data_IF_499914373165
#
_entry.id   IF_499914373165
#
_cell.length_a   1.000
_cell.length_b   1.000
_cell.length_c   1.000
_cell.angle_alpha   90.00
_cell.angle_beta   90.00
_cell.angle_gamma   90.00
#
_symmetry.space_group_name_H-M   'P 1'
#
loop_
_entity.id
_entity.type
_entity.pdbx_description
1 polymer ?
#
# COMPACT_ATOMS: atom_id res chain seq x y z
N UNK A 1 -46.62 -40.81 0.82
CA UNK A 1 -47.70 -39.88 1.07
C UNK A 1 -46.39 -38.23 1.66
N UNK A 2 -45.56 -38.11 1.67
CA UNK A 2 -44.70 -36.85 1.53
C UNK A 2 -44.94 -35.60 0.97
N UNK A 3 -45.28 -35.89 -1.04
CA UNK A 3 -45.03 -35.50 -2.03
C UNK A 3 -46.00 -34.36 -2.40
N UNK A 4 -47.53 -35.01 -1.84
CA UNK A 4 -48.25 -33.79 -2.04
C UNK A 4 -48.37 -32.52 -1.46
N UNK A 5 -48.36 -33.15 -0.08
CA UNK A 5 -48.19 -31.37 0.74
C UNK A 5 -47.40 -30.72 0.41
N UNK A 6 -46.05 -30.68 -0.10
CA UNK A 6 -44.94 -30.22 -0.47
C UNK A 6 -45.72 -29.31 -1.89
N UNK A 7 -45.88 -30.20 -3.02
CA UNK A 7 -46.87 -29.23 -3.77
C UNK A 7 -48.02 -28.61 -3.66
N UNK A 8 -48.45 -28.73 -2.27
CA UNK A 8 -49.76 -27.65 -2.08
C UNK A 8 -49.03 -26.48 -1.20
N UNK A 9 -48.05 -26.66 -0.70
CA UNK A 9 -47.72 -25.40 -0.10
C UNK A 9 -46.84 -24.70 -1.09
N UNK A 10 -46.21 -25.23 -2.06
CA UNK A 10 -45.76 -24.20 -2.96
C UNK A 10 -46.84 -23.57 -3.63
N UNK A 11 -47.74 -24.06 -4.53
CA UNK A 11 -48.77 -23.48 -5.28
C UNK A 11 -49.68 -22.11 -4.10
N UNK A 12 -49.87 -23.05 -2.85
CA UNK A 12 -50.50 -21.68 -1.84
C UNK A 12 -49.51 -20.49 -1.46
N UNK A 13 -47.92 -20.44 -1.77
CA UNK A 13 -47.09 -19.66 -1.65
C UNK A 13 -47.28 -19.04 -2.94
N UNK A 14 -47.30 -19.27 -4.04
CA UNK A 14 -47.21 -18.69 -5.30
C UNK A 14 -48.59 -17.95 -5.29
N UNK A 15 -49.65 -18.47 -5.10
CA UNK A 15 -51.32 -17.72 -5.12
C UNK A 15 -51.45 -16.45 -3.80
N UNK A 16 -50.40 -16.79 -2.59
CA UNK A 16 -50.17 -15.75 -1.87
C UNK A 16 -49.30 -14.42 -2.46
N UNK A 17 -48.17 -15.08 -2.98
CA UNK A 17 -47.43 -14.31 -3.47
C UNK A 17 -48.17 -13.30 -4.61
N UNK A 18 -48.89 -13.71 -5.63
CA UNK A 18 -49.31 -13.21 -6.75
C UNK A 18 -50.38 -12.29 -6.42
N UNK A 19 -51.31 -12.65 -5.32
CA UNK A 19 -51.88 -11.85 -4.44
C UNK A 19 -51.61 -10.49 -3.85
N UNK A 20 -50.63 -10.48 -3.19
CA UNK A 20 -49.56 -9.59 -2.79
C UNK A 20 -49.33 -8.37 -4.27
N UNK A 21 -48.67 -9.05 -4.92
CA UNK A 21 -48.40 -8.05 -6.45
C UNK A 21 -49.94 -7.87 -6.73
N UNK A 22 -50.52 -8.17 -6.98
CA UNK A 22 -52.06 -7.91 -7.56
C UNK A 22 -52.78 -6.49 -6.73
N UNK A 23 -52.22 -6.22 -5.30
CA UNK A 23 -53.01 -5.12 -4.66
C UNK A 23 -51.89 -3.58 -4.34
N UNK A 24 -50.96 -3.83 -4.77
CA UNK A 24 -49.27 -3.15 -4.98
C UNK A 24 -49.83 -2.40 -6.28
N UNK A 25 -49.46 -0.84 -6.02
CA UNK A 25 -49.66 0.17 -7.22
C UNK A 25 -48.28 -0.14 -8.42
N UNK A 26 -48.00 0.07 -9.17
CA UNK A 26 -46.94 -0.37 -10.21
C UNK A 26 -45.63 0.47 -9.39
N UNK A 27 -45.73 1.09 -9.16
CA UNK A 27 -44.34 2.17 -8.36
C UNK A 27 -44.16 1.32 -6.61
N UNK A 28 -45.36 0.72 -6.34
CA UNK A 28 -44.53 0.01 -4.91
C UNK A 28 -43.76 -1.32 -5.61
N UNK A 29 -44.55 -1.99 -6.73
CA UNK A 29 -43.99 -3.11 -6.95
C UNK A 29 -42.54 -2.93 -7.86
N UNK A 30 -42.51 -1.93 -8.51
CA UNK A 30 -41.22 -1.47 -8.20
C UNK A 30 -40.01 -1.14 -7.69
N UNK A 31 -40.35 -0.20 -6.07
CA UNK A 31 -39.97 0.04 -4.98
C UNK A 31 -39.24 -1.62 -4.30
N UNK A 32 -40.25 -2.31 -4.44
CA UNK A 32 -40.24 -3.76 -4.13
C UNK A 32 -39.60 -4.84 -4.32
N UNK A 33 -39.20 -4.66 -5.82
CA UNK A 33 -38.21 -5.17 -6.61
C UNK A 33 -36.58 -4.88 -6.30
N UNK A 34 -36.69 -3.39 -6.17
CA UNK A 34 -35.62 -2.84 -6.47
C UNK A 34 -34.81 -3.16 -5.28
N UNK A 35 -35.63 -3.15 -3.74
CA UNK A 35 -35.09 -3.55 -2.62
C UNK A 35 -34.38 -5.17 -2.13
N UNK A 36 -35.41 -5.75 -3.14
CA UNK A 36 -34.93 -6.96 -2.88
C UNK A 36 -33.75 -7.49 -3.91
N UNK A 37 -33.86 -6.54 -4.78
CA UNK A 37 -32.63 -6.91 -5.27
C UNK A 37 -31.14 -6.03 -5.07
N UNK A 38 -31.62 -5.13 -4.26
CA UNK A 38 -30.43 -4.65 -3.17
C UNK A 38 -29.62 -5.60 -2.42
N UNK A 39 -30.99 -6.11 -1.34
CA UNK A 39 -30.65 -7.15 -0.85
C UNK A 39 -29.91 -8.16 -1.64
N UNK A 40 -30.37 -8.93 -2.46
CA UNK A 40 -29.80 -10.01 -3.17
C UNK A 40 -28.38 -9.37 -3.28
N UNK A 41 -28.11 -8.48 -3.67
CA UNK A 41 -26.53 -7.75 -4.17
C UNK A 41 -25.73 -7.94 -2.87
N UNK A 42 -26.88 -7.38 -2.15
CA UNK A 42 -25.43 -7.17 -0.61
C UNK A 42 -25.01 -8.50 -0.08
N UNK A 43 -25.90 -9.66 -0.20
CA UNK A 43 -25.86 -10.97 0.02
C UNK A 43 -24.90 -11.38 -0.03
N UNK A 44 -24.58 -11.40 -1.77
CA UNK A 44 -23.54 -12.05 -2.72
C UNK A 44 -22.39 -11.44 -2.28
N UNK A 45 -22.25 -9.86 -2.00
CA UNK A 45 -20.80 -9.06 -1.92
C UNK A 45 -20.27 -9.76 -0.79
N UNK A 46 -21.49 -9.95 0.62
CA UNK A 46 -20.59 -10.67 1.81
C UNK A 46 -20.28 -11.76 2.14
N UNK A 47 -20.85 -13.06 0.44
CA UNK A 47 -20.57 -14.02 0.80
C UNK A 47 -18.85 -14.06 -0.55
N UNK A 48 -18.75 -13.18 -1.07
CA UNK A 48 -17.53 -12.71 -1.62
C UNK A 48 -16.48 -12.49 -0.69
N UNK A 49 -16.68 -11.44 0.30
CA UNK A 49 -15.86 -10.79 1.28
C UNK A 49 -15.97 -11.92 2.07
N UNK A 50 -16.86 -12.59 2.42
CA UNK A 50 -16.20 -13.92 3.79
C UNK A 50 -14.89 -14.86 3.21
N UNK A 51 -15.56 -14.84 1.80
CA UNK A 51 -14.47 -16.29 0.82
C UNK A 51 -13.34 -14.98 1.18
N UNK A 52 -13.07 -13.98 0.46
CA UNK A 52 -11.53 -13.41 0.66
C UNK A 52 -10.94 -13.16 2.21
N UNK A 53 -12.07 -12.81 3.06
CA UNK A 53 -11.19 -12.61 4.16
C UNK A 53 -10.84 -14.29 5.21
N UNK A 54 -11.33 -15.42 4.64
CA UNK A 54 -10.86 -16.84 4.77
C UNK A 54 -9.58 -16.92 3.93
N UNK A 55 -9.29 -16.41 2.85
CA UNK A 55 -7.82 -16.48 2.14
C UNK A 55 -7.27 -15.15 3.02
N UNK A 56 -7.32 -14.18 3.14
CA UNK A 56 -6.45 -13.34 3.48
C UNK A 56 -6.21 -13.46 5.69
N UNK A 57 -6.75 -13.81 5.83
CA UNK A 57 -6.99 -14.13 7.22
C UNK A 57 -6.34 -15.46 7.85
N UNK A 58 -5.05 -15.37 8.30
CA UNK A 58 -4.60 -16.83 7.96
C UNK A 58 -4.87 -17.11 9.44
N UNK A 59 -5.27 -18.51 10.05
CA UNK A 59 -4.85 -19.29 11.07
C UNK A 59 -3.78 -18.47 12.16
N UNK A 60 -4.15 -17.86 13.43
CA UNK A 60 -3.47 -17.20 14.42
C UNK A 60 -2.93 -18.69 14.91
N UNK A 61 -1.39 -18.50 15.19
CA UNK A 61 -1.10 -19.19 16.57
C UNK A 61 -1.30 -18.23 18.02
N UNK A 62 -1.63 -17.11 17.91
CA UNK A 62 -1.98 -15.99 19.00
C UNK A 62 -2.06 -14.56 18.26
N UNK A 63 -3.35 -13.95 18.91
CA UNK A 63 -3.86 -12.72 18.96
C UNK A 63 -3.42 -11.81 20.18
N UNK A 64 -3.14 -10.33 19.70
CA UNK A 64 -2.85 -9.33 20.65
C UNK A 64 -3.95 -8.55 19.95
N UNK A 65 -4.39 -7.93 21.15
CA UNK A 65 -5.23 -6.48 21.02
C UNK A 65 -4.43 -5.19 20.93
N UNK A 66 -4.37 -4.53 20.51
CA UNK A 66 -3.24 -3.20 20.06
C UNK A 66 -4.33 -2.39 20.65
N UNK A 67 -3.73 -1.25 21.73
CA UNK A 67 -4.42 -0.22 22.42
C UNK A 67 -4.91 0.89 21.48
N UNK A 68 -4.58 0.61 20.18
CA UNK A 68 -5.72 1.55 18.85
C UNK A 68 -6.53 0.81 18.28
N UNK A 69 -7.04 -0.39 18.66
CA UNK A 69 -8.10 -0.78 18.69
C UNK A 69 -8.29 -1.86 17.35
N UNK A 70 -6.42 -2.36 16.73
CA UNK A 70 -6.07 -2.91 15.76
C UNK A 70 -6.04 -4.42 16.27
N UNK A 71 -6.38 -5.61 15.37
CA UNK A 71 -5.87 -6.91 15.97
C UNK A 71 -4.76 -7.38 15.31
N UNK A 72 -3.54 -7.88 15.73
CA UNK A 72 -2.54 -8.23 15.04
C UNK A 72 -2.55 -9.61 15.21
N UNK A 73 -2.50 -10.35 14.78
CA UNK A 73 -2.60 -12.18 14.46
C UNK A 73 -0.93 -12.64 14.28
N UNK A 74 -0.89 -13.20 15.27
CA UNK A 74 0.37 -13.96 15.36
C UNK A 74 0.60 -15.22 14.38
N UNK A 75 1.05 -15.18 12.88
CA UNK A 75 0.81 -16.13 11.84
C UNK A 75 1.86 -16.87 11.58
N UNK A 76 2.08 -17.84 11.68
CA UNK A 76 3.62 -18.99 11.58
C UNK A 76 3.75 -18.37 10.11
N UNK A 77 5.51 -18.12 10.16
CA UNK A 77 6.29 -17.61 9.07
C UNK A 77 6.09 -18.33 7.29
N UNK A 78 5.61 -19.53 7.55
CA UNK A 78 5.43 -20.31 6.57
C UNK A 78 3.94 -20.45 5.62
N UNK A 79 3.27 -19.99 6.58
CA UNK A 79 1.75 -19.51 6.21
C UNK A 79 1.41 -18.11 5.70
N UNK A 80 2.42 -17.13 5.82
CA UNK A 80 2.12 -16.32 5.27
C UNK A 80 1.62 -16.04 4.16
N UNK A 81 0.41 -14.87 3.88
CA UNK A 81 -0.19 -14.62 2.63
C UNK A 81 0.59 -14.39 1.60
N UNK A 82 2.00 -14.22 1.31
CA UNK A 82 2.59 -13.95 0.06
C UNK A 82 2.93 -15.47 -0.35
N UNK A 83 2.67 -16.56 0.23
CA UNK A 83 2.88 -17.88 -0.33
C UNK A 83 1.48 -18.50 -1.08
N UNK A 84 0.28 -17.35 -1.00
CA UNK A 84 -0.65 -17.77 -2.02
C UNK A 84 -0.29 -17.64 -3.20
N UNK A 85 0.83 -16.60 -3.74
CA UNK A 85 1.08 -16.50 -4.79
C UNK A 85 1.41 -17.65 -5.77
N UNK A 86 1.25 -17.97 -6.95
CA UNK A 86 1.75 -19.29 -7.52
C UNK A 86 3.25 -19.55 -7.85
N UNK A 87 4.29 -18.69 -8.09
CA UNK A 87 5.32 -18.91 -7.98
C UNK A 87 5.98 -18.89 -6.79
N UNK A 88 5.38 -18.68 -5.42
CA UNK A 88 6.13 -18.71 -3.88
C UNK A 88 5.59 -20.03 -2.76
N UNK A 89 4.53 -20.76 -3.60
CA UNK A 89 4.09 -21.76 -2.59
C UNK A 89 5.18 -22.69 -2.26
N UNK A 90 5.95 -23.21 -2.68
CA UNK A 90 7.52 -23.86 -2.05
C UNK A 90 8.93 -22.99 -1.78
N UNK A 91 8.74 -21.46 -1.83
CA UNK A 91 9.56 -20.50 -1.96
C UNK A 91 10.57 -20.87 -0.54
N UNK A 92 11.55 -21.25 -0.11
CA UNK A 92 13.02 -21.55 0.69
C UNK A 92 12.77 -19.83 1.66
N UNK A 93 12.08 -20.02 2.52
CA UNK A 93 12.11 -17.96 3.09
C UNK A 93 13.66 -18.11 3.77
N UNK A 94 13.92 -16.77 2.99
CA UNK A 94 15.28 -16.03 3.39
C UNK A 94 15.18 -15.01 4.66
N UNK A 95 15.95 -15.47 5.56
CA UNK A 95 15.91 -14.19 6.58
C UNK A 95 16.71 -12.85 6.89
N UNK A 96 18.22 -13.27 5.98
CA UNK A 96 18.76 -12.12 5.50
C UNK A 96 19.71 -12.58 4.05
N UNK A 97 19.83 -11.34 3.64
CA UNK A 97 20.80 -11.58 2.39
C UNK A 97 22.01 -11.86 2.53
N UNK A 98 22.77 -12.60 1.25
CA UNK A 98 23.82 -13.51 1.53
C UNK A 98 24.81 -12.24 1.60
N UNK A 99 24.98 -10.99 0.99
CA UNK A 99 25.28 -10.08 0.60
C UNK A 99 25.02 -8.98 0.85
N UNK A 100 25.52 -8.08 1.82
CA UNK A 100 24.85 -6.68 2.17
C UNK A 100 25.36 -5.79 1.95
N UNK A 101 25.02 -4.47 1.13
CA UNK A 101 25.92 -3.07 0.51
C UNK A 101 27.05 -2.75 1.41
N UNK A 102 27.85 -2.46 0.91
CA UNK A 102 29.23 -1.80 1.52
C UNK A 102 28.66 -0.55 1.95
N UNK A 103 28.82 -0.12 3.92
CA UNK A 103 28.41 0.50 4.37
C UNK A 103 26.94 0.87 4.81
N UNK A 104 26.67 -0.62 4.60
CA UNK A 104 25.44 -0.78 5.91
C UNK A 104 26.31 -1.76 6.99
N UNK A 105 27.26 -2.48 6.60
CA UNK A 105 28.00 -3.15 8.05
C UNK A 105 27.75 -2.39 9.29
N UNK A 106 27.04 -2.54 10.04
CA UNK A 106 27.07 -1.77 11.61
C UNK A 106 25.74 -1.31 12.04
N UNK A 107 24.86 -1.05 11.21
CA UNK A 107 23.45 -0.81 11.33
C UNK A 107 23.31 -1.08 12.14
N UNK A 108 23.04 -1.01 13.55
CA UNK A 108 22.51 -2.43 15.07
C UNK A 108 20.75 -2.19 14.53
N UNK A 109 20.57 -3.16 14.52
CA UNK A 109 18.69 -3.58 14.60
C UNK A 109 18.37 -2.60 15.79
N UNK A 110 17.63 -1.65 15.38
CA UNK A 110 17.30 -1.19 16.67
C UNK A 110 15.82 -1.64 16.70
N UNK A 111 15.15 -1.61 17.91
CA UNK A 111 13.49 -1.89 18.57
C UNK A 111 13.16 -1.18 17.80
N UNK A 112 12.12 -1.10 16.70
CA UNK A 112 11.07 -0.10 15.73
C UNK A 112 9.50 -0.47 16.90
N UNK A 113 9.41 0.65 17.65
CA UNK A 113 8.17 0.54 18.37
C UNK A 113 7.02 0.73 17.90
N UNK A 114 5.93 -0.72 17.55
CA UNK A 114 4.50 0.11 17.13
C UNK A 114 4.03 0.12 18.34
N UNK A 115 2.77 0.71 18.05
CA UNK A 115 1.31 0.61 18.71
C UNK A 115 1.08 -0.76 19.95
N UNK A 116 0.87 -1.95 19.24
CA UNK A 116 0.29 -3.37 19.90
C UNK A 116 1.59 -3.77 20.00
N UNK A 117 2.90 -2.88 19.89
CA UNK A 117 4.27 -3.57 20.84
C UNK A 117 4.98 -2.84 22.00
N UNK A 118 4.23 -1.52 22.08
CA UNK A 118 4.71 -0.51 22.81
C UNK A 118 5.09 -0.98 24.37
N UNK A 119 4.38 -2.16 25.32
CA UNK A 119 4.15 -2.62 26.57
C UNK A 119 4.63 -3.94 26.49
N UNK A 120 5.39 -4.20 25.48
CA UNK A 120 6.32 -5.36 24.99
C UNK A 120 5.60 -6.77 24.84
N UNK A 121 4.41 -6.74 24.51
CA UNK A 121 3.76 -8.12 23.46
C UNK A 121 4.53 -7.94 22.54
N UNK A 122 4.65 -9.70 22.08
CA UNK A 122 5.19 -10.02 21.08
C UNK A 122 5.18 -11.52 20.66
N UNK A 123 4.59 -11.29 19.20
CA UNK A 123 4.53 -12.76 18.37
C UNK A 123 5.58 -13.50 19.36
N UNK A 124 4.92 -15.26 19.14
CA UNK A 124 5.92 -16.05 19.50
C UNK A 124 6.78 -16.36 18.37
N UNK A 125 7.78 -16.99 18.42
CA UNK A 125 9.38 -17.04 17.36
C UNK A 125 8.24 -18.22 16.49
N UNK A 126 9.49 -18.12 15.37
CA UNK A 126 8.66 -18.62 14.43
C UNK A 126 7.29 -18.08 13.41
N UNK A 127 6.76 -16.66 14.23
CA UNK A 127 5.50 -15.84 13.86
C UNK A 127 6.27 -14.55 13.33
N UNK A 128 4.82 -14.43 12.67
CA UNK A 128 4.95 -12.91 12.19
C UNK A 128 3.70 -12.11 12.43
N UNK A 129 3.62 -10.57 12.58
CA UNK A 129 2.51 -9.78 13.29
C UNK A 129 1.78 -9.89 11.76
N UNK A 130 0.97 -9.97 11.80
CA UNK A 130 -0.20 -9.20 10.35
C UNK A 130 -1.29 -8.77 11.85
N UNK A 131 -1.71 -7.62 10.76
CA UNK A 131 -3.03 -7.29 11.22
C UNK A 131 -4.15 -7.62 10.63
N UNK A 132 -4.90 -8.34 11.27
CA UNK A 132 -6.46 -8.92 11.08
C UNK A 132 -7.27 -8.01 10.33
N UNK A 133 -7.88 -7.97 8.97
CA UNK A 133 -8.61 -7.77 8.02
C UNK A 133 -10.42 -7.84 8.15
N UNK A 134 -10.51 -6.74 8.49
CA UNK A 134 -11.94 -6.74 8.85
C UNK A 134 -12.91 -6.91 7.63
N UNK A 135 -13.98 -7.52 7.76
CA UNK A 135 -15.12 -7.25 7.00
C UNK A 135 -15.88 -5.68 6.81
N UNK A 136 -15.60 -5.14 7.44
CA UNK A 136 -15.95 -3.47 7.44
C UNK A 136 -14.53 -3.12 6.62
N UNK A 137 -13.62 -3.79 5.87
CA UNK A 137 -12.37 -2.86 5.53
C UNK A 137 -12.89 -3.29 3.98
N UNK A 138 -12.71 -4.84 4.23
CA UNK A 138 -13.51 -4.76 2.48
C UNK A 138 -14.57 -4.18 1.95
N UNK A 139 -15.64 -4.57 2.59
CA UNK A 139 -17.13 -3.76 2.30
C UNK A 139 -17.01 -2.58 2.15
N UNK A 140 -15.45 -1.25 2.55
CA UNK A 140 -15.71 -0.19 2.27
C UNK A 140 -15.07 0.07 0.98
N UNK A 141 -14.63 -1.51 0.13
CA UNK A 141 -13.76 -1.29 -1.42
C UNK A 141 -14.68 -0.80 -2.10
N UNK A 142 -14.21 -0.75 -3.40
CA UNK A 142 -15.15 -0.65 -4.94
C UNK A 142 -15.37 -1.93 -5.06
N UNK A 143 -14.53 -2.49 -5.15
CA UNK A 143 -14.38 -4.22 -5.64
C UNK A 143 -13.94 -5.04 -4.74
N UNK A 144 -14.47 -6.11 -4.20
CA UNK A 144 -13.65 -6.88 -3.18
C UNK A 144 -13.07 -7.83 -4.17
N UNK A 145 -12.59 -8.15 -5.47
CA UNK A 145 -11.53 -8.90 -6.08
C UNK A 145 -10.44 -7.81 -6.47
N UNK A 146 -10.64 -6.49 -6.58
CA UNK A 146 -9.56 -5.88 -6.60
C UNK A 146 -9.22 -4.73 -4.86
N UNK A 147 -9.84 -5.48 -3.84
CA UNK A 147 -9.40 -5.01 -2.48
C UNK A 147 -7.71 -4.87 -2.22
N UNK A 148 -7.05 -4.09 -1.90
CA UNK A 148 -5.64 -3.86 -1.50
C UNK A 148 -4.69 -3.78 -3.07
N UNK A 149 -5.29 -3.58 -3.96
CA UNK A 149 -4.92 -3.85 -5.36
C UNK A 149 -4.35 -2.05 -5.95
N UNK A 150 -3.80 -1.47 -6.67
CA UNK A 150 -3.27 -0.32 -6.64
C UNK A 150 -3.94 -0.29 -8.52
N UNK A 151 -4.92 0.00 -8.89
CA UNK A 151 -5.50 0.25 -10.04
C UNK A 151 -4.64 0.38 -11.23
N UNK A 152 -4.10 -0.29 -12.31
CA UNK A 152 -3.47 0.30 -13.74
C UNK A 152 -3.78 1.35 -14.58
N UNK A 153 -4.43 2.45 -14.07
CA UNK A 153 -5.46 3.88 -14.44
C UNK A 153 -4.65 4.92 -14.26
N UNK A 154 -3.16 5.08 -13.08
CA UNK A 154 -2.33 6.09 -13.09
C UNK A 154 -1.08 5.92 -13.89
N UNK A 155 -1.55 6.65 -15.16
CA UNK A 155 -0.65 6.40 -16.63
C UNK A 155 0.36 7.68 -15.64
N UNK A 156 1.24 7.21 -15.77
CA UNK A 156 2.83 7.99 -16.05
C UNK A 156 3.85 7.86 -16.58
N UNK A 157 4.08 8.45 -17.58
CA UNK A 157 4.17 8.29 -19.21
C UNK A 157 5.17 9.83 -19.04
N UNK A 158 5.86 10.01 -17.84
CA UNK A 158 6.46 11.84 -18.19
C UNK A 158 5.92 13.01 -19.15
N UNK A 159 5.14 13.80 -18.13
CA UNK A 159 4.91 15.16 -18.58
C UNK A 159 3.66 15.20 -19.04
N UNK A 160 2.38 15.72 -19.17
CA UNK A 160 1.23 16.67 -19.56
C UNK A 160 0.06 16.24 -19.06
N UNK A 161 -0.82 17.20 -17.65
CA UNK A 161 -1.72 17.10 -17.64
C UNK A 161 -2.75 15.91 -17.13
N UNK A 162 -2.97 16.67 -15.60
CA UNK A 162 -3.69 15.97 -14.78
C UNK A 162 -3.77 14.90 -14.45
N UNK A 163 -2.95 14.39 -13.93
CA UNK A 163 -3.09 12.86 -13.49
C UNK A 163 -4.39 12.48 -12.50
N UNK A 164 -5.31 11.58 -12.48
CA UNK A 164 -6.36 11.06 -12.10
C UNK A 164 -6.52 11.09 -10.63
N UNK A 165 -6.18 12.30 -9.93
CA UNK A 165 -6.57 12.63 -8.76
C UNK A 165 -4.77 12.50 -8.12
N UNK A 166 -3.56 11.96 -8.46
CA UNK A 166 -2.47 11.52 -7.82
C UNK A 166 -1.23 13.03 -8.45
N UNK A 167 -1.35 13.54 -7.35
CA UNK A 167 -0.37 14.92 -6.93
C UNK A 167 0.99 14.42 -6.63
N UNK A 168 2.63 15.25 -6.38
CA UNK A 168 3.87 14.09 -6.67
C UNK A 168 4.87 15.78 -6.14
N UNK A 169 5.45 15.50 -4.88
CA UNK A 169 6.20 16.10 -4.55
C UNK A 169 7.64 15.36 -4.50
N UNK A 170 8.19 14.81 -5.36
CA UNK A 170 9.41 13.67 -5.48
C UNK A 170 11.02 14.37 -6.03
N UNK A 171 11.44 13.47 -6.18
CA UNK A 171 12.52 13.69 -6.47
C UNK A 171 13.71 12.22 -6.96
N UNK A 172 13.76 12.51 -8.32
CA UNK A 172 14.26 10.95 -8.82
C UNK A 172 15.49 11.15 -9.25
N UNK A 173 16.27 10.17 -9.13
CA UNK A 173 17.60 9.91 -9.49
C UNK A 173 18.36 9.85 -11.13
N UNK A 174 19.15 10.82 -11.46
CA UNK A 174 19.19 11.14 -13.08
C UNK A 174 20.19 10.58 -13.07
N UNK A 175 21.64 10.48 -13.06
CA UNK A 175 22.61 10.82 -13.06
C UNK A 175 23.84 9.06 -13.21
N UNK A 176 23.02 7.87 -12.59
CA UNK A 176 23.36 6.52 -13.18
C UNK A 176 22.73 5.30 -14.05
N UNK A 177 23.16 5.33 -14.42
CA UNK A 177 22.62 4.14 -15.54
C UNK A 177 21.90 3.03 -14.90
N UNK A 178 21.69 2.73 -13.85
CA UNK A 178 21.80 1.50 -13.41
C UNK A 178 21.73 1.44 -11.95
N UNK A 179 20.87 0.97 -10.93
CA UNK A 179 20.49 1.38 -9.54
C UNK A 179 19.95 0.35 -8.75
N UNK A 180 20.69 -0.68 -7.59
CA UNK A 180 21.10 -1.54 -7.38
C UNK A 180 20.34 -1.44 -5.83
N UNK A 181 19.87 -0.86 -5.52
CA UNK A 181 18.79 -0.26 -4.07
C UNK A 181 18.94 0.73 -3.96
N UNK A 182 18.47 1.50 -2.82
CA UNK A 182 18.32 2.64 -2.16
C UNK A 182 18.02 2.77 -0.64
N UNK A 183 18.97 3.83 -0.17
CA UNK A 183 18.23 3.88 1.33
C UNK A 183 18.17 5.07 1.55
N UNK A 184 16.98 5.87 2.37
CA UNK A 184 16.59 6.98 2.95
C UNK A 184 16.03 7.04 4.61
N UNK A 185 15.70 7.95 4.78
CA UNK A 185 15.45 8.20 6.30
C UNK A 185 14.37 8.99 6.23
N UNK A 186 13.22 8.77 5.85
CA UNK A 186 11.75 9.28 5.76
C UNK A 186 10.96 9.99 7.68
N UNK A 187 10.55 11.40 7.38
CA UNK A 187 9.94 11.80 8.81
C UNK A 187 8.40 11.12 8.24
N UNK A 188 8.02 10.97 9.75
CA UNK A 188 6.55 10.45 10.21
C UNK A 188 5.55 11.36 10.30
N UNK A 189 4.61 11.07 9.45
CA UNK A 189 3.15 12.18 9.65
C UNK A 189 1.71 11.91 10.02
N UNK A 190 0.67 12.69 10.41
CA UNK A 190 -0.21 12.21 10.11
C UNK A 190 -1.31 13.15 9.77
N UNK A 191 -0.90 13.38 8.28
CA UNK A 191 -1.67 14.49 7.82
C UNK A 191 -3.49 14.22 7.70
N UNK A 192 -4.34 15.13 7.74
CA UNK A 192 -5.45 15.29 7.77
C UNK A 192 -6.08 14.67 6.44
N UNK A 193 -7.22 13.95 5.89
CA UNK A 193 -7.38 13.50 5.03
C UNK A 193 -9.08 14.00 4.38
N UNK A 194 -9.31 14.52 3.44
CA UNK A 194 -9.87 16.08 3.25
C UNK A 194 -11.54 15.22 2.77
N UNK A 195 -10.90 13.64 2.31
CA UNK A 195 -12.43 13.00 1.68
C UNK A 195 -12.13 11.57 1.96
N UNK A 196 -12.68 10.70 2.00
CA UNK A 196 -12.65 9.20 2.82
C UNK A 196 -12.21 8.16 1.71
N UNK A 197 -11.90 8.57 0.04
CA UNK A 197 -11.14 8.21 -0.83
C UNK A 197 -10.02 8.90 -1.38
N UNK A 198 -9.50 9.70 -0.44
CA UNK A 198 -8.44 10.43 -0.85
C UNK A 198 -7.55 9.51 -0.55
N UNK A 199 -6.14 9.77 -0.43
CA UNK A 199 -4.55 9.36 0.70
C UNK A 199 -3.42 9.74 0.55
N UNK A 200 -2.66 10.00 1.64
CA UNK A 200 -1.39 10.69 1.76
C UNK A 200 -0.44 9.89 1.76
N UNK A 201 0.88 10.16 1.18
CA UNK A 201 1.92 9.45 1.74
C UNK A 201 3.17 9.86 1.12
N UNK A 202 3.88 8.99 1.93
CA UNK A 202 5.60 9.10 1.78
C UNK A 202 6.29 7.96 1.61
N UNK A 203 6.99 8.12 0.55
CA UNK A 203 7.70 6.92 0.00
C UNK A 203 9.23 6.79 -0.56
N UNK A 204 10.08 5.63 -0.89
CA UNK A 204 11.24 5.43 -1.60
C UNK A 204 10.39 4.71 -2.70
N UNK A 205 10.71 4.49 -3.60
CA UNK A 205 10.82 3.33 -4.60
C UNK A 205 11.21 3.39 -5.92
N UNK A 206 11.79 2.01 -6.35
CA UNK A 206 12.06 1.33 -7.10
C UNK A 206 11.62 1.03 -8.42
N UNK A 207 12.06 1.45 -9.28
CA UNK A 207 11.27 1.16 -10.82
C UNK A 207 12.37 0.35 -11.74
N UNK A 208 12.13 -0.07 -12.78
CA UNK A 208 12.45 -0.83 -14.02
C UNK A 208 11.33 -1.04 -15.43
N UNK A 209 11.65 -1.13 -15.80
CA UNK A 209 10.66 -1.07 -17.19
C UNK A 209 10.01 0.23 -17.53
N UNK A 210 8.95 -0.04 -17.95
CA UNK A 210 7.96 1.26 -18.67
C UNK A 210 6.29 1.18 -18.47
N UNK A 211 6.14 2.27 -18.06
CA UNK A 211 4.18 2.33 -18.23
C UNK A 211 3.86 2.30 -19.83
N UNK A 212 4.79 2.55 -20.52
CA UNK A 212 3.65 2.81 -21.94
C UNK A 212 4.32 1.59 -22.47
N UNK A 213 4.82 0.45 -22.50
CA UNK A 213 5.24 -1.18 -22.43
C UNK A 213 4.64 -1.92 -21.91
N UNK A 214 3.58 -1.09 -20.49
CA UNK A 214 3.06 -1.90 -19.49
C UNK A 214 3.57 -3.08 -18.75
N UNK A 215 5.14 -3.12 -18.79
CA UNK A 215 5.92 -3.71 -18.40
C UNK A 215 6.58 -3.61 -17.04
N UNK A 216 5.98 -2.73 -16.51
CA UNK A 216 6.76 -1.47 -15.35
C UNK A 216 6.64 -2.43 -14.16
N UNK A 217 7.54 -2.76 -13.19
CA UNK A 217 7.92 -2.97 -11.87
C UNK A 217 8.59 -2.20 -10.90
N UNK A 218 7.66 -2.42 -9.65
CA UNK A 218 8.16 -0.88 -8.70
C UNK A 218 8.21 -1.83 -7.58
N UNK A 219 9.23 -1.43 -6.42
CA UNK A 219 9.02 -1.75 -5.17
C UNK A 219 8.81 -0.64 -4.62
N UNK A 220 7.95 -0.65 -3.64
CA UNK A 220 7.60 0.86 -3.04
C UNK A 220 7.34 0.80 -1.68
N UNK A 221 7.65 1.17 -0.55
CA UNK A 221 8.27 1.41 0.89
C UNK A 221 7.79 2.65 1.13
N UNK A 222 7.42 2.79 2.51
CA UNK A 222 6.94 4.03 2.95
C UNK A 222 5.58 4.01 4.13
N UNK A 223 4.96 5.43 4.39
CA UNK A 223 3.87 5.16 5.57
C UNK A 223 2.62 6.23 4.41
N UNK A 224 1.57 5.80 5.08
CA UNK A 224 0.44 5.99 4.05
C UNK A 224 -0.91 6.35 5.09
N UNK A 225 -1.44 7.59 4.81
CA UNK A 225 -2.93 7.76 5.79
C UNK A 225 -3.69 7.19 4.84
N UNK A 226 -4.18 6.30 4.68
CA UNK A 226 -5.66 5.93 3.84
C UNK A 226 -7.06 4.77 4.33
N UNK A 227 -7.53 6.01 4.16
CA UNK A 227 -9.03 6.29 5.41
C UNK A 227 -9.94 4.55 4.42
N UNK A 228 -10.05 4.77 2.91
CA UNK A 228 -11.07 3.68 2.45
C UNK A 228 -10.38 2.26 2.40
N UNK A 229 -8.57 2.20 3.05
CA UNK A 229 -7.90 1.05 3.11
C UNK A 229 -8.34 0.15 3.93
N UNK A 230 -8.02 1.25 5.24
CA UNK A 230 -7.54 0.99 6.91
C UNK A 230 -8.31 1.03 7.85
N UNK A 231 -9.74 2.14 7.58
CA UNK A 231 -11.26 2.69 8.12
C UNK A 231 -10.54 3.15 9.17
N UNK A 232 -9.33 4.31 9.30
CA UNK A 232 -9.01 5.00 9.66
C UNK A 232 -8.00 5.57 9.41
N UNK A 233 -7.91 6.87 10.24
CA UNK A 233 -6.65 8.09 9.61
C UNK A 233 -5.45 7.94 10.46
N UNK A 234 -5.08 6.61 10.79
CA UNK A 234 -3.40 6.53 11.47
C UNK A 234 -2.60 6.64 9.87
N UNK A 235 -1.65 7.06 10.62
CA UNK A 235 -0.38 6.50 9.88
C UNK A 235 0.18 5.22 9.92
N UNK A 236 0.15 4.23 8.23
CA UNK A 236 0.34 2.99 8.65
C UNK A 236 1.70 2.65 7.51
N UNK A 237 2.32 1.94 7.81
CA UNK A 237 3.63 1.30 6.82
C UNK A 237 3.13 0.67 6.27
N UNK A 238 3.24 0.95 4.57
CA UNK A 238 2.79 0.28 3.37
C UNK A 238 3.98 -0.04 2.52
N UNK A 239 3.74 -1.27 2.06
CA UNK A 239 4.85 -1.62 0.94
C UNK A 239 3.93 -2.47 -0.16
N UNK A 240 4.31 -1.46 -1.32
CA UNK A 240 3.76 -2.16 -2.45
C UNK A 240 4.73 -2.81 -3.59
N UNK A 241 4.25 -3.72 -4.38
CA UNK A 241 4.91 -3.91 -5.40
C UNK A 241 4.14 -4.74 -6.90
N UNK A 242 4.79 -4.60 -8.11
CA UNK A 242 3.99 -5.47 -9.02
C UNK A 242 4.99 -6.29 -9.89
N UNK A 243 3.70 -7.68 -10.33
CA UNK A 243 4.13 -8.79 -10.13
C UNK A 243 4.47 -9.68 -11.77
N UNK A 244 5.20 -9.08 -12.26
CA UNK A 244 5.78 -9.98 -14.02
C UNK A 244 7.16 -10.03 -13.27
N UNK A 245 7.37 -11.37 -14.08
CA UNK A 245 8.54 -11.82 -13.39
C UNK A 245 10.28 -11.56 -13.27
N UNK A 246 10.92 -12.06 -12.06
CA UNK A 246 12.53 -11.72 -12.37
C UNK A 246 12.89 -11.08 -11.32
N UNK A 247 14.67 -11.32 -10.93
CA UNK A 247 15.40 -9.90 -9.72
C UNK A 247 15.05 -10.46 -7.93
N UNK A 248 15.96 -10.37 -7.17
CA UNK A 248 16.24 -11.08 -5.67
C UNK A 248 16.35 -9.48 -4.73
N UNK A 249 15.15 -9.17 -4.82
CA UNK A 249 15.25 -7.63 -3.41
C UNK A 249 14.70 -7.79 -2.21
N UNK A 250 15.87 -7.18 -1.40
CA UNK A 250 15.24 -7.05 -0.04
C UNK A 250 14.81 -5.43 0.68
N UNK A 251 14.09 -5.61 1.45
CA UNK A 251 13.31 -4.12 2.57
C UNK A 251 13.83 -4.72 3.50
N UNK A 252 14.83 -3.42 3.89
CA UNK A 252 15.45 -3.41 5.38
C UNK A 252 14.15 -1.57 6.12
N UNK A 253 13.90 -2.22 7.40
CA UNK A 253 13.56 -1.08 7.85
C UNK A 253 14.01 -1.07 9.51
N UNK A 254 15.05 0.10 9.46
CA UNK A 254 15.63 0.43 10.76
C UNK A 254 16.58 -0.58 11.31
N UNK A 255 17.03 -1.78 10.40
CA UNK A 255 18.42 -2.40 10.59
C UNK A 255 17.57 -4.02 10.75
N UNK A 256 16.37 -4.04 10.47
CA UNK A 256 15.28 -5.48 10.42
C UNK A 256 14.90 -5.37 9.48
N UNK A 257 15.09 -6.45 8.80
CA UNK A 257 14.64 -7.26 7.48
C UNK A 257 13.21 -7.34 7.51
N UNK A 258 12.19 -7.03 6.71
CA UNK A 258 10.52 -7.33 6.49
C UNK A 258 10.37 -7.39 5.32
N UNK A 259 10.79 -7.51 4.31
CA UNK A 259 10.55 -7.50 3.13
C UNK A 259 11.28 -8.87 1.90
N UNK A 260 10.81 -9.49 1.08
CA UNK A 260 12.00 -10.23 0.47
C UNK A 260 11.09 -10.22 -0.99
N UNK A 261 11.68 -10.67 -1.97
CA UNK A 261 10.99 -10.48 -3.22
C UNK A 261 11.90 -10.95 -4.41
N UNK A 262 11.59 -12.47 -4.20
CA UNK A 262 12.87 -13.20 -4.75
C UNK A 262 12.39 -13.00 -6.55
N UNK A 263 13.32 -13.43 -7.21
CA UNK A 263 13.76 -13.07 -9.02
C UNK A 263 12.82 -13.91 -9.57
N UNK A 264 11.70 -14.62 -9.05
CA UNK A 264 11.15 -15.71 -10.05
C UNK A 264 9.52 -14.68 -10.65
N UNK A 265 10.24 -12.98 -10.27
CA UNK A 265 8.71 -12.35 -9.73
C UNK A 265 8.67 -10.89 -10.26
N UNK A 266 9.40 -10.55 -10.78
CA UNK A 266 9.78 -9.12 -11.44
C UNK A 266 10.81 -9.21 -13.09
N UNK A 267 9.71 -8.82 -13.86
CA UNK A 267 10.66 -8.61 -15.93
C UNK A 267 11.66 -8.02 -15.53
N UNK A 268 11.31 -6.77 -15.39
CA UNK A 268 12.42 -6.00 -15.94
C UNK A 268 13.58 -5.93 -14.55
N UNK A 269 13.11 -5.64 -13.30
CA UNK A 269 14.07 -6.02 -12.12
C UNK A 269 14.79 -6.92 -11.91
N UNK A 270 14.67 -8.29 -12.63
CA UNK A 270 14.96 -9.28 -13.20
C UNK A 270 16.22 -9.34 -12.94
N UNK A 271 17.38 -8.50 -13.44
CA UNK A 271 18.56 -8.84 -13.33
C UNK A 271 19.41 -7.95 -12.17
N UNK A 272 18.48 -7.91 -10.72
CA UNK A 272 18.53 -7.50 -9.91
C UNK A 272 18.98 -5.40 -10.01
N UNK A 273 18.80 -4.68 -11.23
CA UNK A 273 19.23 -3.55 -11.29
C UNK A 273 18.01 -2.96 -12.05
N UNK A 274 17.54 -1.51 -11.45
CA UNK A 274 17.00 -0.43 -11.90
C UNK A 274 16.87 0.07 -12.42
N UNK A 275 15.90 0.90 -13.31
CA UNK A 275 16.32 2.05 -14.22
C UNK A 275 16.21 3.48 -13.11
N UNK A 276 15.09 3.18 -12.52
CA UNK A 276 15.01 4.45 -11.70
C UNK A 276 15.21 4.24 -9.82
N UNK A 277 15.44 5.40 -8.92
CA UNK A 277 15.45 5.53 -8.09
C UNK A 277 14.49 6.97 -7.81
N UNK A 278 13.46 6.84 -6.55
CA UNK A 278 13.14 7.94 -6.25
C UNK A 278 12.65 8.07 -5.37
N UNK A 279 12.32 9.43 -4.51
CA UNK A 279 11.85 9.57 -3.03
C UNK A 279 10.93 10.89 -3.17
N UNK A 280 10.06 11.01 -2.13
CA UNK A 280 9.08 11.70 -1.92
C UNK A 280 7.45 11.46 -0.91
N UNK A 281 7.00 12.82 -1.77
CA UNK A 281 5.13 12.76 -1.24
C UNK A 281 4.69 12.44 -2.36
N UNK A 282 3.05 11.61 -2.13
CA UNK A 282 2.16 11.53 -2.95
C UNK A 282 0.90 11.20 -2.40
N UNK A 283 0.05 12.05 -2.58
CA UNK A 283 -1.49 12.19 -2.72
C UNK A 283 -2.22 11.79 -3.28
N UNK A 284 -3.53 10.91 -3.34
CA UNK A 284 -4.42 10.84 -4.52
C UNK A 284 -5.55 11.57 -4.05
N UNK A 285 -5.84 12.72 -4.58
CA UNK A 285 -6.58 13.78 -4.48
C UNK A 285 -7.20 14.29 -5.47
N UNK A 286 -8.21 13.75 -5.90
CA UNK A 286 -8.86 14.15 -7.20
C UNK A 286 -9.23 15.95 -7.12
N UNK A 287 -9.94 16.30 -6.03
CA UNK A 287 -9.91 18.10 -5.36
C UNK A 287 -8.68 18.58 -5.18
N UNK A 288 -7.43 18.04 -5.05
CA UNK A 288 -6.36 18.38 -4.51
C UNK A 288 -6.20 19.18 -3.17
N UNK A 289 -7.13 18.91 -2.48
CA UNK A 289 -7.42 19.30 -0.88
C UNK A 289 -6.48 18.69 0.28
N UNK A 290 -6.17 17.15 -0.63
CA UNK A 290 -5.37 16.21 0.94
C UNK A 290 -4.16 17.16 0.98
N UNK A 291 -3.86 17.46 2.23
CA UNK A 291 -2.06 17.72 2.40
C UNK A 291 -1.44 16.67 2.08
N UNK A 292 -0.18 17.03 1.18
CA UNK A 292 1.05 15.94 1.23
C UNK A 292 1.62 16.00 2.26
N UNK A 293 2.25 14.90 3.42
CA UNK A 293 3.45 14.71 4.25
C UNK A 293 2.81 15.19 5.43
N UNK A 294 3.54 16.42 5.85
CA UNK A 294 2.74 17.69 6.82
C UNK A 294 1.94 18.63 6.51
N UNK A 295 1.67 18.42 5.46
CA UNK A 295 0.75 19.55 4.57
C UNK A 295 1.38 21.28 4.47
N UNK A 296 2.99 21.05 5.39
CA UNK A 296 3.86 22.29 5.29
C UNK A 296 4.36 22.56 4.16
N UNK A 297 4.73 23.80 3.40
CA UNK A 297 5.76 23.87 1.82
C UNK A 297 7.09 23.83 2.75
N UNK A 298 8.19 22.84 1.48
CA UNK A 298 9.34 22.61 1.31
C UNK A 298 9.94 23.88 1.90
N UNK A 299 9.73 25.09 2.02
CA UNK A 299 10.62 26.45 2.24
C UNK A 299 10.73 26.48 4.09
N UNK A 300 9.42 25.63 4.44
CA UNK A 300 9.39 26.01 5.86
C UNK A 300 10.65 25.11 6.61
N UNK A 301 11.13 24.15 5.66
CA UNK A 301 12.48 23.48 6.27
C UNK A 301 12.29 22.59 7.33
N UNK A 302 13.39 21.99 8.13
CA UNK A 302 13.33 21.06 9.23
C UNK A 302 12.17 21.81 10.67
N UNK A 303 11.89 20.61 11.14
CA UNK A 303 10.58 20.78 11.86
C UNK A 303 8.82 21.40 11.16
N UNK A 304 9.38 21.66 10.35
CA UNK A 304 7.77 21.37 9.85
C UNK A 304 7.13 20.23 8.38
N UNK A 305 8.48 20.79 7.45
CA UNK A 305 8.06 20.18 6.56
C UNK A 305 8.59 19.00 5.92
N UNK A 306 7.80 18.08 5.29
CA UNK A 306 8.40 16.51 5.29
C UNK A 306 9.50 16.48 4.35
N UNK A 307 10.41 15.62 5.04
CA UNK A 307 11.58 15.00 4.35
C UNK A 307 11.77 13.53 4.29
N UNK A 308 12.76 13.33 3.13
CA UNK A 308 13.40 12.16 3.17
C UNK A 308 14.81 12.84 3.08
N UNK A 309 15.91 12.35 4.11
CA UNK A 309 17.36 12.72 4.71
C UNK A 309 18.22 11.49 4.47
N UNK A 310 19.21 11.64 4.25
CA UNK A 310 20.72 10.70 4.11
C UNK A 310 20.03 9.35 2.86
N UNK A 311 19.91 10.04 2.18
CA UNK A 311 19.64 10.13 0.46
C UNK A 311 20.46 9.03 -0.05
N UNK A 312 20.54 8.31 -0.18
CA UNK A 312 21.43 7.40 -1.00
C UNK A 312 21.35 6.01 -1.95
N UNK A 313 22.35 5.94 -2.91
CA UNK A 313 21.53 4.61 -4.01
C UNK A 313 23.00 3.97 -3.46
N UNK A 314 22.84 2.59 -4.10
CA UNK A 314 23.61 0.94 -4.53
C UNK A 314 24.19 0.72 -5.68
N UNK A 315 25.55 1.63 -5.56
CA UNK A 315 25.96 1.36 -7.30
C UNK A 315 26.25 -0.38 -7.71
N UNK A 316 26.66 -0.81 -8.73
CA UNK A 316 27.54 -1.73 -9.54
C UNK A 316 28.13 -2.74 -8.14
N UNK A 317 29.17 -1.95 -7.84
CA UNK A 317 30.15 -2.30 -6.65
C UNK A 317 29.31 -2.68 -6.10
N UNK A 318 28.05 -2.81 -5.27
CA UNK A 318 27.30 -2.70 -3.94
C UNK A 318 27.44 -1.58 -2.82
N UNK A 319 27.95 -0.44 -2.78
CA UNK A 319 28.62 0.31 -2.49
C UNK A 319 27.37 1.31 -1.95
N UNK A 320 26.84 1.73 -1.07
CA UNK A 320 25.93 2.72 -0.56
C UNK A 320 27.11 4.09 -1.29
N UNK A 321 26.20 5.01 -1.77
CA UNK A 321 27.14 6.49 -2.37
C UNK A 321 25.53 7.47 -2.13
N UNK A 322 26.10 8.42 -2.10
CA UNK A 322 25.04 9.83 -2.54
C UNK A 322 24.78 9.55 -4.30
N UNK A 323 23.64 9.96 -4.81
CA UNK A 323 23.37 10.00 -5.73
C UNK A 323 23.81 10.71 -6.59
N UNK A 324 24.35 10.94 -8.09
CA UNK A 324 24.75 11.83 -8.93
C UNK A 324 24.05 12.92 -9.64
N UNK A 325 23.13 13.37 -8.65
CA UNK A 325 22.18 14.57 -9.07
C UNK A 325 21.08 13.57 -9.14
N UNK A 326 19.61 14.74 -9.34
CA UNK A 326 18.64 14.34 -8.37
C UNK A 326 17.56 14.98 -9.42
N UNK A 327 16.77 15.05 -9.92
CA UNK A 327 15.73 15.50 -10.40
C UNK A 327 14.45 16.08 -9.61
N UNK A 328 13.85 17.10 -9.66
CA UNK A 328 12.84 17.25 -9.37
C UNK A 328 11.63 17.32 -9.89
N UNK A 329 10.12 16.99 -9.08
CA UNK A 329 8.77 16.24 -10.19
C UNK A 329 7.78 16.93 -9.01
N UNK A 330 7.21 18.07 -9.63
CA UNK A 330 6.02 18.95 -8.52
C UNK A 330 5.36 19.76 -9.92
N UNK A 331 4.63 18.73 -10.33
CA UNK A 331 3.75 19.17 -11.20
C UNK A 331 2.55 20.57 -11.21
N UNK A 332 2.57 20.57 -9.57
CA UNK A 332 1.52 21.34 -9.57
C UNK A 332 1.99 22.26 -8.07
N UNK A 333 3.10 22.93 -8.42
CA UNK A 333 4.18 23.46 -7.62
C UNK A 333 3.59 24.36 -6.47
N UNK A 334 2.50 25.24 -6.92
CA UNK A 334 1.66 26.17 -5.89
C UNK A 334 1.01 25.12 -4.92
N UNK A 335 0.39 24.30 -4.90
CA UNK A 335 -0.39 23.16 -4.17
C UNK A 335 0.92 22.23 -3.67
N UNK A 336 1.76 21.55 -4.19
CA UNK A 336 2.54 20.70 -3.64
C UNK A 336 3.83 20.77 -4.61
N UNK A 337 5.41 20.77 -4.06
CA UNK A 337 6.30 20.95 -3.92
C UNK A 337 7.46 20.37 -3.40
N UNK A 338 8.36 20.49 -3.97
CA UNK A 338 9.48 20.02 -3.75
C UNK A 338 10.78 20.75 -3.73
N UNK A 339 11.96 20.91 -2.83
CA UNK A 339 13.10 20.74 -2.60
C UNK A 339 14.43 20.35 -2.07
N UNK A 340 15.39 20.22 -3.26
CA UNK A 340 16.58 19.40 -2.68
C UNK A 340 17.46 20.33 -1.83
N UNK A 341 18.30 19.72 -1.10
CA UNK A 341 19.41 19.80 -0.56
C UNK A 341 20.51 19.36 -0.12
N UNK A 342 21.77 19.51 0.12
CA UNK A 342 23.27 18.62 0.35
C UNK A 342 23.69 18.98 1.77
N UNK A 343 24.14 18.13 2.83
CA UNK A 343 24.76 18.68 3.48
C UNK A 343 25.69 17.56 3.74
N UNK A 344 27.57 17.69 3.69
CA UNK A 344 28.56 17.05 4.21
C UNK A 344 29.00 16.86 5.45
N UNK A 345 28.70 18.10 6.31
CA UNK A 345 28.70 18.33 7.56
C UNK A 345 27.86 17.65 8.58
N UNK A 346 26.80 17.47 8.35
CA UNK A 346 25.28 16.70 8.83
C UNK A 346 25.57 15.29 8.54
N UNK A 347 24.66 14.43 9.34
CA UNK A 347 23.94 13.13 8.27
C UNK A 347 22.97 13.34 7.80
N UNK A 348 22.41 14.40 7.20
CA UNK A 348 21.71 14.60 6.62
C UNK A 348 21.96 14.37 5.08
N UNK A 349 23.46 14.33 4.46
CA UNK A 349 23.73 13.83 3.37
C UNK A 349 23.22 14.48 2.17
N UNK A 350 22.66 13.92 1.27
CA UNK A 350 22.04 14.54 0.55
C UNK A 350 20.44 14.27 0.79
N UNK A 351 19.34 15.50 0.54
CA UNK A 351 17.50 14.95 1.36
C UNK A 351 16.99 15.79 0.39
N UNK A 352 15.78 15.82 0.30
CA UNK A 352 14.46 16.72 0.12
C UNK A 352 13.89 17.14 1.04
N UNK A 353 13.10 18.37 0.88
CA UNK A 353 11.82 18.43 1.40
C UNK A 353 10.46 18.72 0.76
N UNK A 354 9.64 18.24 0.92
CA UNK A 354 8.14 17.59 0.14
C UNK A 354 6.96 18.38 1.12
N UNK A 355 6.07 18.54 0.46
CA UNK A 355 4.61 18.95 1.01
C UNK A 355 3.86 20.09 0.16
N UNK A 356 3.04 20.27 1.18
CA UNK A 356 1.66 21.46 0.43
C UNK A 356 0.32 21.47 0.81
N UNK A 357 -0.30 21.96 1.18
CA UNK A 357 -1.68 22.31 1.69
C UNK A 357 -2.65 21.81 0.90
N UNK A 358 -2.41 21.42 -0.15
CA UNK A 358 -3.18 21.10 -1.45
C UNK A 358 -3.73 22.73 -1.72
N UNK A 359 -4.82 22.79 -3.10
CA UNK A 359 -4.70 23.81 -3.77
C UNK A 359 -5.46 24.31 -3.23
N UNK A 360 -5.62 26.00 -3.43
CA UNK A 360 -6.94 26.83 -2.54
C UNK A 360 -8.14 26.42 -3.50
#
# INVERSE_FOLDING_TARGET
MAGGAWLQLQVALLLLVALIFSTLSPSEAEAEAEAAAATSTNLRRRQEVQSLLKRLNKPPLATIQSPDGDIIDCVHISKQPAFDHPLLKNHTIQMRPSIQPSGMYGEAARPFTQTWNQNGEKCPDNTIPIRRTKEEDVMRATSVATFGKKTHGSHHPRLAGVTDGHHYGVASATGDANYYGTKATINLWQPTIATSGDFSLAQLWISAGSYQNKDLNTIEAGWQVYPALYGDEKTRLFIYWTDLAGGNWWLQVQGKYVGYWPSSIFTHLQTGVADTVEWGGEVNSPRSTTPMGSGHFPKEGFGKASYSKAIQVVDSSNNLKSPNGVSLIAPLPNCYSVMTGSSSTTSWGTYIYYGGSGCP
#
